data_IF_566204360877
#
_entry.id   IF_566204360877
#
_cell.length_a   1.000
_cell.length_b   1.000
_cell.length_c   1.000
_cell.angle_alpha   90.00
_cell.angle_beta   90.00
_cell.angle_gamma   90.00
#
_symmetry.space_group_name_H-M   'P 1'
#
loop_
_entity.id
_entity.type
_entity.pdbx_description
1 polymer ?
#
# COMPACT_ATOMS: atom_id res chain seq x y z
N UNK A 1 -4.85 -12.06 21.13
CA UNK A 1 -4.86 -12.61 21.66
C UNK A 1 -5.57 -12.63 23.12
N UNK A 2 -5.84 -13.78 23.68
CA UNK A 2 -6.61 -13.79 25.07
C UNK A 2 -6.44 -12.62 26.23
N UNK A 3 -4.97 -12.01 26.46
CA UNK A 3 -4.73 -10.94 27.46
C UNK A 3 -4.96 -9.68 26.92
N UNK A 4 -5.03 -9.26 25.57
CA UNK A 4 -5.37 -7.78 25.28
C UNK A 4 -6.72 -7.46 25.80
N UNK A 5 -6.15 -6.49 26.31
CA UNK A 5 -7.63 -5.66 26.76
C UNK A 5 -8.72 -5.52 26.22
N UNK A 6 -9.75 -5.14 27.00
CA UNK A 6 -11.32 -5.78 26.44
C UNK A 6 -11.89 -4.40 25.58
N UNK A 7 -11.31 -3.68 25.90
CA UNK A 7 -11.16 -2.20 24.91
C UNK A 7 -10.82 -2.58 24.02
N UNK A 8 -9.37 -3.23 23.33
CA UNK A 8 -8.86 -3.90 21.91
C UNK A 8 -10.10 -4.61 20.96
N UNK A 9 -10.40 -3.64 20.31
CA UNK A 9 -11.44 -4.06 19.45
C UNK A 9 -10.90 -5.16 18.52
N UNK A 10 -11.83 -6.16 17.84
CA UNK A 10 -11.45 -7.46 17.25
C UNK A 10 -12.50 -7.57 16.21
N UNK A 11 -11.85 -8.21 14.98
CA UNK A 11 -12.78 -8.96 14.07
C UNK A 11 -12.70 -9.99 13.75
N UNK A 12 -13.50 -11.39 13.78
CA UNK A 12 -13.33 -13.19 13.57
C UNK A 12 -13.50 -12.84 12.02
N UNK A 13 -12.98 -13.54 11.38
CA UNK A 13 -12.86 -13.38 9.62
C UNK A 13 -12.57 -14.71 9.40
N UNK A 14 -13.55 -15.27 8.25
CA UNK A 14 -13.15 -16.94 8.26
C UNK A 14 -11.22 -16.58 7.24
N UNK A 15 -11.09 -17.91 7.18
CA UNK A 15 -10.02 -18.37 7.05
C UNK A 15 -10.28 -20.17 6.28
N UNK A 16 -9.27 -20.44 5.41
CA UNK A 16 -9.32 -21.89 5.41
C UNK A 16 -9.44 -22.81 6.33
N UNK A 17 -10.43 -23.46 6.38
CA UNK A 17 -10.23 -24.60 7.51
C UNK A 17 -10.82 -23.86 9.09
N UNK A 18 -11.12 -22.53 9.35
CA UNK A 18 -11.98 -22.26 10.13
C UNK A 18 -11.81 -20.68 9.98
N UNK A 19 -11.78 -19.77 11.39
CA UNK A 19 -11.64 -18.89 11.42
C UNK A 19 -10.31 -18.28 11.94
N UNK A 20 -10.35 -16.70 11.97
CA UNK A 20 -9.11 -16.21 12.59
C UNK A 20 -9.26 -14.85 12.90
N UNK A 21 -8.84 -14.61 14.42
CA UNK A 21 -9.25 -13.02 15.08
C UNK A 21 -8.60 -12.07 14.70
N UNK A 22 -8.49 -10.56 14.17
CA UNK A 22 -7.62 -9.78 13.97
C UNK A 22 -7.68 -8.78 14.99
N UNK A 23 -6.79 -8.28 15.50
CA UNK A 23 -6.92 -6.97 15.88
C UNK A 23 -7.93 -5.26 14.84
N UNK A 24 -8.03 -4.64 15.42
CA UNK A 24 -8.57 -3.34 14.76
C UNK A 24 -8.27 -2.25 15.39
N UNK A 25 -7.11 -1.51 14.96
CA UNK A 25 -6.46 -0.62 15.75
C UNK A 25 -7.03 1.04 14.86
N UNK A 26 -8.08 1.08 15.77
CA UNK A 26 -9.16 2.03 14.81
C UNK A 26 -9.25 3.46 16.26
N UNK A 27 -8.31 3.29 17.16
CA UNK A 27 -8.13 4.96 17.56
C UNK A 27 -6.32 4.63 18.31
N UNK A 28 -5.80 5.76 18.79
CA UNK A 28 -4.38 5.88 19.64
C UNK A 28 -3.95 5.42 20.12
N UNK A 29 -5.26 4.69 21.13
CA UNK A 29 -4.72 3.95 22.67
C UNK A 29 -4.10 2.46 22.12
N UNK A 30 -5.33 1.73 20.90
CA UNK A 30 -4.89 0.75 20.42
C UNK A 30 -3.29 0.68 20.00
N UNK A 31 -3.12 1.69 18.91
CA UNK A 31 -1.93 1.85 18.74
C UNK A 31 -0.74 1.89 19.54
N UNK A 32 -0.85 2.60 20.67
CA UNK A 32 0.06 2.77 21.88
C UNK A 32 0.15 1.42 22.45
N UNK A 33 -0.37 0.63 22.62
CA UNK A 33 -0.84 -0.52 22.86
C UNK A 33 -0.40 -1.68 22.26
N UNK A 34 -0.65 -1.38 21.12
CA UNK A 34 0.70 -2.86 19.62
C UNK A 34 1.59 -2.45 20.44
N UNK A 35 2.12 -0.93 20.03
CA UNK A 35 3.87 -0.61 20.40
C UNK A 35 4.04 -1.50 21.63
N UNK A 36 3.85 -0.80 22.62
CA UNK A 36 4.31 -1.74 23.90
C UNK A 36 3.94 -3.50 23.91
N UNK A 37 3.27 -4.10 22.55
CA UNK A 37 3.09 -5.32 22.60
C UNK A 37 4.45 -5.70 21.39
N UNK A 38 5.28 -4.77 21.39
CA UNK A 38 6.93 -5.42 20.67
C UNK A 38 6.47 -5.14 18.95
N UNK A 39 4.71 -4.75 18.45
CA UNK A 39 4.42 -4.43 17.31
C UNK A 39 5.47 -3.31 16.39
N UNK A 40 6.47 -3.66 15.50
CA UNK A 40 7.15 -2.61 14.92
C UNK A 40 6.63 -2.35 13.40
N UNK A 41 5.86 -3.15 12.80
CA UNK A 41 4.69 -2.84 11.74
C UNK A 41 3.57 -3.40 11.65
N UNK A 42 2.68 -2.12 11.48
CA UNK A 42 1.75 -2.62 11.26
C UNK A 42 1.02 -2.96 9.89
N UNK A 43 0.85 -3.88 9.55
CA UNK A 43 -0.24 -4.29 8.41
C UNK A 43 -1.68 -4.56 8.47
N UNK A 44 -1.89 -3.58 7.29
CA UNK A 44 -3.63 -3.47 7.23
C UNK A 44 -4.26 -4.48 5.92
N UNK A 45 -4.84 -4.95 5.84
CA UNK A 45 -5.70 -5.61 4.81
C UNK A 45 -6.40 -4.16 4.05
N UNK A 46 -6.50 -4.40 2.90
CA UNK A 46 -7.37 -3.90 1.51
C UNK A 46 -8.98 -3.44 1.88
N UNK A 47 -9.49 -3.96 2.51
CA UNK A 47 -10.52 -4.07 3.18
C UNK A 47 -11.23 -3.74 4.28
N UNK A 48 -12.32 -3.76 4.72
CA UNK A 48 -12.40 -3.16 6.50
C UNK A 48 -13.53 -4.33 7.32
N UNK A 49 -13.75 -5.09 8.14
CA UNK A 49 -13.80 -5.96 8.62
C UNK A 49 -15.39 -6.09 8.87
N UNK A 50 -15.90 -4.94 8.09
CA UNK A 50 -17.51 -5.14 8.17
C UNK A 50 -18.06 -6.08 6.72
N UNK A 51 -16.79 -5.82 5.86
CA UNK A 51 -17.08 -6.07 4.42
C UNK A 51 -16.03 -6.76 3.57
N UNK A 52 -14.96 -8.01 4.51
CA UNK A 52 -13.61 -8.13 4.71
C UNK A 52 -13.90 -8.73 2.98
N UNK A 53 -14.55 -9.45 2.33
CA UNK A 53 -14.38 -9.75 0.96
C UNK A 53 -14.33 -8.34 -0.37
N UNK A 54 -15.08 -6.93 0.18
CA UNK A 54 -15.14 -6.19 -0.80
C UNK A 54 -13.98 -4.97 -0.24
N UNK A 55 -12.84 -5.13 -1.06
CA UNK A 55 -11.74 -3.72 -0.79
C UNK A 55 -12.46 -2.40 -1.59
N UNK A 56 -11.89 -1.64 0.11
CA UNK A 56 -12.26 -0.42 -0.17
C UNK A 56 -10.68 0.34 -0.76
N UNK A 57 -9.84 -0.26 -1.12
CA UNK A 57 -8.59 0.40 -1.70
C UNK A 57 -8.47 -0.60 -3.11
N UNK A 58 -7.82 -0.03 -3.64
CA UNK A 58 -7.02 -0.69 -4.63
C UNK A 58 -5.67 -0.09 -4.87
N UNK A 59 -4.24 -1.24 -4.58
CA UNK A 59 -2.77 -0.88 -4.02
C UNK A 59 -2.07 -1.51 -5.58
N UNK A 60 -1.07 -0.67 -5.95
CA UNK A 60 0.21 -0.74 -6.70
C UNK A 60 0.99 -0.52 -5.95
N UNK A 61 2.10 -1.87 -5.82
CA UNK A 61 3.36 -2.32 -4.83
C UNK A 61 4.77 -2.29 -5.95
N UNK A 62 5.41 -1.12 -6.25
CA UNK A 62 6.35 -0.91 -6.93
C UNK A 62 7.67 -1.43 -6.10
N UNK A 63 8.16 -2.73 -6.25
CA UNK A 63 9.46 -3.34 -5.59
C UNK A 63 10.55 -3.33 -6.42
N UNK A 64 11.86 -2.13 -6.27
CA UNK A 64 12.92 -3.12 -7.31
C UNK A 64 13.28 -4.39 -7.13
N UNK A 65 13.43 -5.29 -8.26
CA UNK A 65 14.19 -6.68 -8.19
C UNK A 65 15.88 -6.26 -8.39
N UNK A 66 16.14 -5.25 -8.67
CA UNK A 66 17.27 -4.42 -9.26
C UNK A 66 17.17 -2.75 -9.43
N UNK A 67 18.02 -2.37 -9.75
CA UNK A 67 17.83 -0.57 -10.36
C UNK A 67 18.05 0.41 -9.49
N UNK A 68 17.56 1.66 -9.92
CA UNK A 68 17.66 2.75 -8.58
C UNK A 68 16.54 2.76 -8.70
N UNK A 69 16.00 3.77 -7.39
CA UNK A 69 14.77 4.38 -6.69
C UNK A 69 14.34 4.98 -7.83
N UNK A 70 15.06 6.10 -8.43
CA UNK A 70 14.29 6.74 -9.77
C UNK A 70 13.60 6.16 -10.47
N UNK A 71 14.04 4.89 -11.07
CA UNK A 71 13.14 4.25 -11.79
C UNK A 71 11.67 3.84 -11.32
N UNK A 72 11.64 3.34 -9.92
CA UNK A 72 10.60 3.27 -8.98
C UNK A 72 9.67 4.45 -8.83
N UNK A 73 10.33 5.64 -8.87
CA UNK A 73 9.65 7.10 -8.78
C UNK A 73 9.09 7.17 -10.27
N UNK A 74 9.83 6.72 -11.40
CA UNK A 74 8.83 6.64 -12.83
C UNK A 74 7.88 6.15 -12.86
N UNK A 75 8.01 4.58 -12.61
CA UNK A 75 6.73 4.19 -12.44
C UNK A 75 5.97 4.56 -11.57
N UNK A 76 5.59 4.77 -10.85
CA UNK A 76 4.54 5.35 -9.62
C UNK A 76 4.13 6.61 -10.37
N UNK A 77 5.02 7.04 -10.97
CA UNK A 77 4.10 8.26 -11.62
C UNK A 77 3.34 8.30 -12.46
N UNK A 78 3.84 7.34 -13.50
CA UNK A 78 3.12 6.71 -14.57
C UNK A 78 1.54 5.74 -14.47
N UNK A 79 2.17 4.82 -13.18
CA UNK A 79 0.58 4.19 -12.48
C UNK A 79 -0.10 5.30 -12.44
N UNK A 80 -0.04 6.48 -11.69
CA UNK A 80 -0.66 7.64 -10.83
C UNK A 80 -1.49 8.20 -12.20
N UNK A 81 -0.79 8.60 -13.17
CA UNK A 81 -1.25 9.40 -14.44
C UNK A 81 -2.48 8.57 -14.92
N UNK A 82 -1.92 7.08 -15.03
CA UNK A 82 -2.76 6.06 -15.90
C UNK A 82 -4.72 5.79 -15.11
N UNK A 83 -4.14 5.82 -14.10
CA UNK A 83 -5.37 6.09 -12.69
C UNK A 83 -6.03 7.07 -12.66
N UNK A 84 -5.71 8.41 -12.99
CA UNK A 84 -6.19 9.68 -13.21
C UNK A 84 -6.84 9.51 -14.50
N UNK A 85 -6.42 8.81 -15.39
CA UNK A 85 -6.85 9.07 -16.89
C UNK A 85 -8.62 8.32 -16.99
N UNK A 86 -8.01 7.44 -16.17
CA UNK A 86 -9.60 6.39 -15.76
C UNK A 86 -10.43 6.86 -14.67
N UNK A 87 -10.27 7.78 -14.03
CA UNK A 87 -11.34 8.61 -13.46
C UNK A 87 -10.79 8.23 -12.19
N UNK A 88 -9.78 7.38 -11.66
CA UNK A 88 -9.29 7.22 -9.82
C UNK A 88 -8.67 8.11 -9.54
N UNK A 89 -8.96 8.24 -8.35
CA UNK A 89 -8.14 9.37 -7.29
C UNK A 89 -6.72 8.90 -6.59
N UNK A 90 -5.32 8.71 -7.40
CA UNK A 90 -4.11 7.90 -6.52
C UNK A 90 -3.68 8.86 -5.82
N UNK A 91 -3.18 7.75 -4.98
CA UNK A 91 -2.11 8.63 -3.53
C UNK A 91 -0.80 7.59 -3.76
N UNK A 92 0.19 8.32 -3.00
CA UNK A 92 1.81 7.81 -3.04
C UNK A 92 1.94 7.58 -1.49
N UNK A 93 3.04 6.52 -1.20
CA UNK A 93 3.25 6.60 -0.42
C UNK A 93 4.60 6.19 -0.62
N UNK A 94 6.10 6.24 0.37
CA UNK A 94 7.08 5.48 -0.22
C UNK A 94 6.96 4.63 1.25
N UNK A 95 7.54 3.11 1.28
CA UNK A 95 7.41 1.93 1.79
C UNK A 95 8.01 2.10 3.00
N UNK A 96 9.32 2.66 3.28
CA UNK A 96 10.28 2.68 4.31
C UNK A 96 10.97 1.71 4.41
N UNK A 97 11.04 0.93 2.58
CA UNK A 97 12.31 -0.08 2.56
C UNK A 97 12.98 -0.18 0.94
N UNK A 98 12.40 -0.32 -0.09
CA UNK A 98 13.25 0.22 -1.32
C UNK A 98 11.65 0.72 -2.27
N UNK A 99 10.45 -0.02 -2.36
CA UNK A 99 9.75 0.53 -3.25
C UNK A 99 8.71 1.66 -3.17
N UNK A 100 7.56 2.05 -3.73
CA UNK A 100 6.25 3.11 -3.26
C UNK A 100 5.24 2.01 -3.76
N UNK A 101 4.49 2.59 -2.91
CA UNK A 101 2.75 2.25 -3.24
C UNK A 101 1.63 3.30 -3.72
N UNK A 102 1.27 2.78 -4.22
CA UNK A 102 0.52 3.67 -5.01
C UNK A 102 -0.87 3.54 -4.70
N UNK A 103 -1.76 4.03 -4.30
CA UNK A 103 -3.22 3.79 -3.88
C UNK A 103 -4.36 4.42 -4.07
N UNK A 104 -5.69 3.82 -4.81
CA UNK A 104 -6.44 4.66 -5.16
C UNK A 104 -7.73 4.15 -3.54
N UNK A 105 -8.45 5.00 -3.34
CA UNK A 105 -9.03 4.66 -2.59
C UNK A 105 -10.57 4.51 -3.24
N UNK A 106 -11.60 3.22 -3.08
CA UNK A 106 -12.81 2.79 -3.91
C UNK A 106 -13.99 2.94 -2.88
N UNK A 107 -14.78 2.68 -3.86
CA UNK A 107 -16.31 2.33 -3.48
C UNK A 107 -16.57 1.04 -2.88
N UNK A 108 -16.42 0.69 -2.06
CA UNK A 108 -17.09 -1.09 -1.71
C UNK A 108 -18.18 -1.50 -2.62
N UNK A 109 -17.92 -2.39 -3.21
CA UNK A 109 -19.19 -3.00 -4.15
C UNK A 109 -18.27 -4.13 -5.17
N UNK A 110 -17.15 -3.55 -6.12
CA UNK A 110 -16.42 -4.25 -6.68
C UNK A 110 -15.64 -6.25 -5.25
N UNK A 111 -15.75 -6.96 -5.44
CA UNK A 111 -15.10 -7.96 -4.84
C UNK A 111 -13.22 -8.01 -5.46
N UNK A 112 -12.35 -8.66 -4.73
CA UNK A 112 -11.31 -8.27 -5.31
C UNK A 112 -10.84 -9.07 -6.73
N UNK A 113 -11.23 -10.11 -6.80
CA UNK A 113 -11.19 -10.76 -8.13
C UNK A 113 -11.62 -9.40 -9.14
N UNK A 114 -12.34 -8.94 -9.04
CA UNK A 114 -12.67 -7.88 -10.16
C UNK A 114 -11.44 -6.80 -9.92
N UNK A 115 -11.09 -6.29 -8.72
CA UNK A 115 -10.51 -5.29 -8.65
C UNK A 115 -8.65 -5.53 -9.16
N UNK A 116 -8.13 -6.83 -8.72
CA UNK A 116 -7.65 -7.73 -9.17
C UNK A 116 -7.01 -7.49 -11.07
N UNK A 117 -8.11 -8.29 -11.63
CA UNK A 117 -8.20 -8.03 -12.83
C UNK A 117 -8.31 -6.84 -13.17
N UNK A 118 -8.51 -5.76 -12.54
CA UNK A 118 -8.49 -4.48 -13.46
C UNK A 118 -7.12 -4.06 -12.95
N UNK A 119 -6.44 -4.06 -12.26
CA UNK A 119 -5.08 -3.74 -11.39
C UNK A 119 -4.23 -4.24 -12.74
N UNK A 120 -4.14 -5.76 -12.52
CA UNK A 120 -3.60 -6.68 -13.41
C UNK A 120 -3.53 -6.32 -15.31
N UNK A 121 -4.57 -6.08 -15.19
CA UNK A 121 -5.09 -5.32 -16.93
C UNK A 121 -4.10 -4.07 -16.78
N UNK A 122 -4.04 -3.01 -15.99
CA UNK A 122 -3.30 -1.99 -16.38
C UNK A 122 -1.90 -2.35 -16.32
N UNK A 123 -1.66 -2.69 -15.09
CA UNK A 123 -0.35 -3.32 -15.43
C UNK A 123 0.25 -3.99 -16.18
N UNK A 124 -0.40 -4.59 -16.80
CA UNK A 124 0.18 -5.72 -18.36
C UNK A 124 0.49 -4.55 -19.26
N UNK A 125 -0.48 -3.20 -19.70
CA UNK A 125 -0.37 -1.70 -20.38
C UNK A 125 0.91 -1.54 -19.73
N UNK A 126 1.60 -1.37 -18.45
CA UNK A 126 2.58 -0.60 -18.34
C UNK A 126 3.79 -1.25 -18.27
N UNK A 127 3.51 -2.76 -18.54
CA UNK A 127 4.43 -3.72 -18.85
C UNK A 127 5.12 -3.62 -20.43
N UNK A 128 3.92 -3.93 -21.38
CA UNK A 128 3.77 -3.98 -22.46
C UNK A 128 4.60 -2.26 -23.26
N UNK A 129 4.70 -1.48 -22.62
CA UNK A 129 4.94 0.28 -22.70
C UNK A 129 6.31 0.12 -22.02
N UNK A 130 6.87 -0.37 -21.48
CA UNK A 130 7.93 -0.35 -20.82
C UNK A 130 8.53 -1.71 -20.24
N UNK A 131 8.96 -2.52 -21.40
CA UNK A 131 9.01 -4.12 -20.80
C UNK A 131 10.94 -4.32 -20.59
N UNK A 132 11.42 -3.15 -20.90
CA UNK A 132 12.89 -3.01 -20.47
C UNK A 132 12.92 -2.98 -18.57
N UNK A 133 11.87 -1.92 -18.16
CA UNK A 133 11.95 -1.81 -16.77
C UNK A 133 10.96 -2.46 -15.90
N UNK A 134 10.34 -2.56 -16.87
CA UNK A 134 9.04 -3.46 -15.28
C UNK A 134 8.72 -4.97 -15.98
N UNK A 135 8.04 -5.98 -15.16
CA UNK A 135 7.75 -6.82 -14.73
C UNK A 135 6.52 -7.49 -14.06
N UNK A 136 5.90 -8.36 -14.60
CA UNK A 136 4.97 -8.97 -13.77
C UNK A 136 5.14 -10.34 -13.62
N UNK A 137 6.56 -10.77 -13.77
CA UNK A 137 7.06 -12.24 -13.44
C UNK A 137 7.11 -12.23 -11.42
N UNK A 138 7.10 -13.45 -11.45
CA UNK A 138 6.38 -13.52 -9.71
C UNK A 138 7.81 -14.40 -9.06
N UNK A 139 8.71 -14.97 -9.84
CA UNK A 139 9.31 -15.15 -9.46
C UNK A 139 11.44 -14.35 -9.32
N UNK A 140 11.66 -14.02 -8.38
CA UNK A 140 12.46 -12.96 -8.54
C UNK A 140 13.86 -13.81 -9.28
N UNK A 141 13.95 -14.67 -10.12
CA UNK A 141 14.68 -14.76 -10.65
C UNK A 141 14.41 -14.18 -11.56
N UNK A 142 13.09 -14.45 -12.63
CA UNK A 142 12.73 -14.19 -13.67
C UNK A 142 12.97 -12.63 -14.25
N UNK A 143 12.40 -11.51 -12.53
CA UNK A 143 12.33 -10.32 -13.33
C UNK A 143 13.77 -9.44 -13.37
N UNK A 144 14.85 -10.11 -13.43
CA UNK A 144 16.27 -9.79 -13.63
C UNK A 144 16.16 -8.22 -13.01
N UNK A 145 16.65 -6.84 -13.63
CA UNK A 145 16.65 -5.90 -12.97
C UNK A 145 15.17 -5.55 -13.03
N UNK A 146 14.49 -5.73 -13.56
CA UNK A 146 13.12 -4.89 -13.46
C UNK A 146 12.40 -4.84 -12.50
N UNK A 147 11.55 -3.54 -12.52
CA UNK A 147 10.73 -3.39 -11.28
C UNK A 147 9.11 -4.56 -11.36
N UNK A 148 9.22 -4.99 -10.17
CA UNK A 148 7.86 -6.26 -10.08
C UNK A 148 6.78 -5.00 -10.30
N UNK A 149 6.25 -4.81 -10.97
CA UNK A 149 4.12 -4.29 -10.54
C UNK A 149 3.62 -5.30 -9.57
N UNK A 150 3.86 -5.18 -8.47
CA UNK A 150 3.32 -6.41 -7.59
C UNK A 150 1.58 -5.80 -7.68
N UNK A 151 0.33 -6.25 -7.86
CA UNK A 151 -1.28 -6.16 -8.44
C UNK A 151 -1.37 -7.70 -7.20
N UNK A 152 -0.60 -8.94 -6.44
CA UNK A 152 -1.15 -9.65 -6.16
C UNK A 152 -1.22 -9.16 -4.91
N UNK A 153 -1.06 -8.06 -4.20
CA UNK A 153 -1.66 -7.52 -2.90
C UNK A 153 -3.04 -7.55 -2.44
N UNK A 154 -3.74 -7.43 -3.83
CA UNK A 154 -5.01 -7.34 -4.19
C UNK A 154 -5.62 -8.86 -4.26
N UNK A 155 -5.71 -9.38 -2.88
CA UNK A 155 -6.80 -10.47 -2.64
C UNK A 155 -7.26 -10.43 -1.08
N UNK A 156 -8.07 -11.13 -1.14
CA UNK A 156 -8.65 -11.93 0.70
C UNK A 156 -7.86 -12.02 1.57
N UNK A 157 -7.46 -11.32 2.31
CA UNK A 157 -6.56 -11.46 3.24
C UNK A 157 -4.78 -11.36 3.42
N UNK A 158 -4.58 -10.64 1.99
CA UNK A 158 -3.77 -9.97 1.59
C UNK A 158 -3.17 -8.58 2.50
N UNK A 159 -1.89 -7.84 3.10
CA UNK A 159 -1.48 -7.05 3.01
C UNK A 159 -1.06 -5.64 2.96
N UNK A 160 -0.98 -4.91 3.18
CA UNK A 160 0.15 -3.62 3.03
C UNK A 160 0.41 -2.77 4.14
N UNK A 161 1.87 -3.00 4.48
CA UNK A 161 1.96 -1.72 5.03
C UNK A 161 1.19 -0.42 5.44
N UNK A 162 0.82 -0.23 6.28
CA UNK A 162 0.15 0.74 7.30
C UNK A 162 0.82 2.49 6.56
N UNK A 163 0.27 3.39 6.08
CA UNK A 163 0.62 4.40 5.70
C UNK A 163 1.20 4.95 7.81
N UNK A 164 2.72 5.51 7.85
CA UNK A 164 3.37 6.20 9.27
C UNK A 164 3.66 4.54 9.92
N UNK A 165 3.45 3.32 9.14
CA UNK A 165 4.44 2.12 9.98
C UNK A 165 5.74 2.44 10.07
N UNK A 166 6.82 2.18 11.43
CA UNK A 166 7.94 1.63 11.57
C UNK A 166 8.32 0.37 10.90
N UNK A 167 8.98 0.16 9.86
CA UNK A 167 10.31 -1.45 9.51
C UNK A 167 11.02 -1.84 10.21
N UNK A 168 11.27 -3.02 10.12
CA UNK A 168 12.59 -3.57 11.24
C UNK A 168 13.60 -3.32 10.49
N UNK A 169 14.06 -2.74 10.15
CA UNK A 169 15.34 -2.29 9.46
C UNK A 169 17.01 -1.37 10.46
N UNK A 170 17.61 -1.25 10.00
CA UNK A 170 18.65 -0.44 10.97
C UNK A 170 18.41 1.15 10.79
N UNK A 171 17.90 1.93 11.30
CA UNK A 171 17.40 3.19 11.38
C UNK A 171 16.07 3.33 11.86
N UNK A 172 15.46 2.35 11.55
CA UNK A 172 13.97 2.31 11.91
C UNK A 172 12.98 3.07 10.90
N UNK A 173 13.32 2.97 9.53
CA UNK A 173 13.08 3.86 8.83
C UNK A 173 11.04 3.58 8.84
N UNK A 174 10.43 4.70 8.44
CA UNK A 174 8.86 4.69 8.48
C UNK A 174 8.39 4.61 7.32
N UNK A 175 7.32 4.51 6.98
CA UNK A 175 6.56 4.32 5.44
C UNK A 175 5.78 5.51 5.59
N UNK A 176 5.82 6.40 4.60
CA UNK A 176 5.63 8.15 4.80
C UNK A 176 4.84 8.30 3.10
N UNK A 177 3.44 9.20 3.51
CA UNK A 177 2.94 9.63 3.01
C UNK A 177 2.87 10.66 1.61
N UNK A 178 2.81 10.42 0.23
CA UNK A 178 3.30 11.68 -0.26
C UNK A 178 2.68 12.36 -1.22
N UNK A 179 2.80 14.03 -0.82
CA UNK A 179 2.16 14.69 -2.06
C UNK A 179 3.24 14.12 -3.71
N UNK A 180 2.28 14.43 -5.01
CA UNK A 180 2.92 13.62 -6.29
C UNK A 180 4.04 14.42 -6.68
N UNK A 181 4.15 15.58 -6.22
CA UNK A 181 5.01 16.37 -6.89
C UNK A 181 6.46 16.35 -6.00
N UNK A 182 6.51 15.16 -5.02
CA UNK A 182 7.67 14.43 -4.19
C UNK A 182 8.17 13.53 -5.01
N UNK A 183 7.51 12.86 -6.18
CA UNK A 183 8.21 11.52 -6.18
C UNK A 183 8.56 12.10 -7.83
N UNK A 184 8.62 13.40 -7.92
CA UNK A 184 9.80 14.38 -8.53
C UNK A 184 10.84 14.72 -8.34
N UNK A 185 11.43 14.48 -6.86
CA UNK A 185 12.29 15.14 -6.36
C UNK A 185 13.31 14.02 -6.28
N UNK A 186 14.67 14.26 -6.72
CA UNK A 186 15.91 13.20 -7.38
C UNK A 186 16.51 12.52 -5.73
N UNK A 187 16.25 13.90 -4.57
CA UNK A 187 16.71 13.81 -3.10
C UNK A 187 16.16 12.61 -2.24
N UNK A 188 14.33 12.14 -2.84
CA UNK A 188 13.58 11.93 -1.98
C UNK A 188 13.91 10.16 -2.12
N UNK A 189 14.34 9.27 -0.94
CA UNK A 189 14.52 7.96 -0.91
C UNK A 189 13.16 7.07 -0.35
N UNK A 190 13.40 5.69 -0.33
CA UNK A 190 11.98 4.74 0.29
C UNK A 190 12.04 4.63 1.83
N UNK A 191 13.45 5.11 2.22
CA UNK A 191 13.33 5.13 3.41
C UNK A 191 14.12 6.34 3.71
N UNK A 192 13.89 7.38 3.50
CA UNK A 192 14.41 8.69 3.69
C UNK A 192 14.08 8.82 5.35
N UNK A 193 12.43 8.71 5.83
CA UNK A 193 12.15 8.93 6.87
C UNK A 193 12.43 7.79 7.87
N UNK A 194 12.73 8.45 9.36
CA UNK A 194 12.64 7.03 10.36
C UNK A 194 11.73 7.35 11.78
N UNK A 195 11.63 6.69 12.61
CA UNK A 195 10.98 7.02 14.10
C UNK A 195 12.14 8.42 15.03
N UNK A 196 12.87 9.13 14.16
CA UNK A 196 13.52 10.02 15.06
C UNK A 196 13.23 11.43 14.12
N UNK A 197 13.20 11.42 12.97
CA UNK A 197 12.60 12.65 11.95
C UNK A 197 11.22 12.37 11.08
N UNK A 198 10.54 11.09 11.46
CA UNK A 198 9.05 11.44 10.88
C UNK A 198 8.21 12.59 11.69
N UNK A 199 8.91 13.37 13.16
CA UNK A 199 7.72 14.36 13.24
C UNK A 199 8.23 15.12 12.52
N UNK A 200 8.88 16.01 12.16
CA UNK A 200 8.93 16.83 11.12
C UNK A 200 7.84 16.88 10.29
N UNK A 201 7.46 15.50 9.00
CA UNK A 201 6.74 15.59 8.32
C UNK A 201 5.24 15.81 8.89
N UNK A 202 5.07 14.63 10.29
CA UNK A 202 3.84 15.41 10.66
C UNK A 202 3.12 16.55 11.48
N UNK A 203 4.20 17.50 11.19
CA UNK A 203 3.47 18.95 11.00
C UNK A 203 3.10 19.88 10.05
N UNK A 204 3.58 19.03 9.04
CA UNK A 204 2.81 19.37 8.00
C UNK A 204 1.63 18.65 7.56
N UNK A 205 0.59 19.00 6.54
CA UNK A 205 -0.70 18.85 6.14
C UNK A 205 -0.57 17.42 5.59
N UNK A 206 -1.42 16.35 6.00
CA UNK A 206 -0.94 14.83 5.53
C UNK A 206 -1.44 14.88 3.94
N UNK A 207 -0.84 14.56 3.27
CA UNK A 207 -0.83 14.44 1.47
C UNK A 207 -2.29 13.59 1.20
N UNK A 208 -2.57 12.85 2.57
CA UNK A 208 -3.36 11.67 2.18
C UNK A 208 -4.97 12.04 2.83
N UNK A 209 -4.91 13.61 3.39
CA UNK A 209 -6.16 14.06 4.37
C UNK A 209 -7.43 13.92 2.82
N UNK A 210 -8.01 13.41 3.78
CA UNK A 210 -9.66 13.31 3.17
C UNK A 210 -9.46 11.74 2.18
N UNK A 211 -8.19 11.57 1.60
CA UNK A 211 -8.68 10.17 0.87
C UNK A 211 -9.63 9.20 0.59
N UNK A 212 -10.52 8.99 2.00
CA UNK A 212 -11.61 8.34 2.11
C UNK A 212 -12.99 8.99 1.14
N UNK A 213 -12.99 10.24 1.12
CA UNK A 213 -13.93 11.11 0.38
C UNK A 213 -13.85 11.22 -0.92
N UNK A 214 -12.60 10.09 -1.56
CA UNK A 214 -12.25 10.23 -2.90
C UNK A 214 -12.44 9.38 -3.48
N UNK A 215 -13.46 8.28 -2.57
CA UNK A 215 -13.26 7.23 -3.23
C UNK A 215 -14.73 6.79 -4.42
N UNK A 216 -14.10 6.38 -5.81
CA UNK A 216 -14.85 6.13 -6.78
C UNK A 216 -14.98 4.87 -6.96
N UNK A 217 -16.04 4.60 -8.05
CA UNK A 217 -16.44 3.28 -8.21
C UNK A 217 -15.25 2.59 -8.95
N UNK A 218 -15.27 1.44 -9.08
CA UNK A 218 -14.04 1.08 -9.86
C UNK A 218 -14.89 0.67 -11.73
N UNK A 219 -13.72 1.42 -12.35
CA UNK A 219 -14.03 1.82 -13.86
C UNK A 219 -14.26 0.03 -14.74
N UNK A 220 -15.72 0.07 -15.62
CA UNK A 220 -15.60 -0.94 -16.29
C UNK A 220 -15.01 -1.49 -17.25
N UNK A 221 -13.68 -0.46 -17.70
CA UNK A 221 -12.91 -0.90 -18.81
C UNK A 221 -11.53 0.05 -18.53
N UNK A 222 -10.35 -0.18 -18.97
CA UNK A 222 -9.30 0.40 -18.68
C UNK A 222 -9.39 1.41 -20.57
#
# INVERSE_FOLDING_TARGET
PKYFPEWVKRATVPKKGGTITHVLAQDAATLVYLAGQNVVTVHTWLSRADRPHQPDRLTLDFDPSGGGFDEVRAAARSAGDRLRDVGLVPYAMTTGSRGVHVVCPLRRGPDFSEVHGFARALAEQMVDDDPEHLTLEWHKTERGRRIYVDVNRIAYAQHAVAPFSIRPRPAAPVAVTLHWDELSDKKLRPDGWTVNTVGERLEAADPWEGMRRHARALPKKL
#
